data_IF_595419041961
#
_entry.id   IF_595419041961
#
_cell.length_a   1.000
_cell.length_b   1.000
_cell.length_c   1.000
_cell.angle_alpha   90.00
_cell.angle_beta   90.00
_cell.angle_gamma   90.00
#
_symmetry.space_group_name_H-M   'P 1'
#
loop_
_entity.id
_entity.type
_entity.pdbx_description
1 polymer ?
#
# COMPACT_ATOMS: atom_id res chain seq x y z
N UNK A 1 -5.29 23.16 7.68
CA UNK A 1 -6.42 22.88 7.45
C UNK A 1 -5.97 21.24 6.70
N UNK A 2 -7.25 20.84 7.30
CA UNK A 2 -7.57 19.62 7.48
C UNK A 2 -7.36 18.47 5.88
N UNK A 3 -6.54 17.39 5.93
CA UNK A 3 -6.06 16.89 5.11
C UNK A 3 -7.32 16.59 4.58
N UNK A 4 -7.76 15.97 2.88
CA UNK A 4 -9.09 15.31 2.60
C UNK A 4 -8.85 14.03 2.71
N UNK A 5 -9.65 13.11 2.85
CA UNK A 5 -9.65 11.93 3.20
C UNK A 5 -10.11 11.05 1.74
N UNK A 6 -9.57 10.43 0.90
CA UNK A 6 -9.71 10.29 -0.02
C UNK A 6 -10.44 8.94 0.44
N UNK A 7 -11.62 8.07 -0.74
CA UNK A 7 -11.95 6.61 -0.62
C UNK A 7 -10.64 5.85 -1.54
N UNK A 8 -10.03 4.28 -0.96
CA UNK A 8 -9.50 4.10 -1.86
C UNK A 8 -10.32 2.63 -2.54
N UNK A 9 -11.57 2.73 -2.76
CA UNK A 9 -12.23 2.30 -4.18
C UNK A 9 -13.05 3.07 -5.01
N UNK A 10 -12.96 4.84 -4.65
CA UNK A 10 -13.90 4.99 -5.56
C UNK A 10 -13.02 6.87 -5.59
N UNK A 11 -13.71 7.32 -6.55
CA UNK A 11 -12.63 8.78 -6.75
C UNK A 11 -13.06 9.98 -5.75
N UNK A 12 -14.10 9.82 -4.78
CA UNK A 12 -14.87 10.40 -3.98
C UNK A 12 -13.65 10.84 -2.85
N UNK A 13 -13.86 12.02 -2.27
CA UNK A 13 -12.87 12.54 -1.31
C UNK A 13 -13.58 13.38 -0.23
N UNK A 14 -13.61 13.27 1.19
CA UNK A 14 -14.39 13.76 2.02
C UNK A 14 -13.73 14.44 2.94
N UNK A 15 -14.29 15.83 3.40
CA UNK A 15 -13.14 16.46 4.56
C UNK A 15 -13.02 15.88 6.07
N UNK A 16 -14.03 14.75 6.04
CA UNK A 16 -14.01 14.36 7.19
C UNK A 16 -14.40 12.93 7.45
N UNK A 17 -13.14 12.36 8.41
CA UNK A 17 -13.67 11.01 8.61
C UNK A 17 -14.36 10.11 8.64
N UNK A 18 -15.64 10.35 9.57
CA UNK A 18 -16.20 10.00 9.37
C UNK A 18 -17.78 9.97 8.02
N UNK A 19 -17.59 11.22 7.61
CA UNK A 19 -18.21 11.14 6.31
C UNK A 19 -17.75 9.72 4.97
N UNK A 20 -16.53 9.68 5.17
CA UNK A 20 -15.85 8.42 4.89
C UNK A 20 -15.96 7.50 5.21
N UNK A 21 -16.30 7.20 6.35
CA UNK A 21 -16.92 5.79 6.99
C UNK A 21 -18.15 5.12 6.43
N UNK A 22 -19.19 6.69 6.80
CA UNK A 22 -20.47 6.16 6.44
C UNK A 22 -20.57 5.94 4.90
N UNK A 23 -19.63 6.48 3.52
CA UNK A 23 -19.12 6.13 2.94
C UNK A 23 -19.03 5.05 2.22
N UNK A 24 -18.17 4.44 3.25
CA UNK A 24 -17.74 3.17 2.99
C UNK A 24 -18.68 2.19 3.59
N UNK A 25 -19.34 2.36 4.44
CA UNK A 25 -20.87 1.50 5.24
C UNK A 25 -22.05 1.59 3.79
N UNK A 26 -22.34 2.50 3.17
CA UNK A 26 -23.46 2.49 2.64
C UNK A 26 -23.25 2.68 1.28
N UNK A 27 -22.04 3.00 0.31
CA UNK A 27 -21.60 2.67 -0.80
C UNK A 27 -21.04 1.16 -1.35
N UNK A 28 -20.02 1.05 -0.02
CA UNK A 28 -19.59 -0.14 -0.66
C UNK A 28 -19.48 -1.02 0.44
N UNK A 29 -19.39 -2.46 -0.12
CA UNK A 29 -19.37 -3.70 0.79
C UNK A 29 -18.22 -3.83 1.50
N UNK A 30 -18.01 -4.24 3.19
CA UNK A 30 -17.26 -4.29 3.78
C UNK A 30 -16.26 -5.48 3.18
N UNK A 31 -16.57 -6.04 2.92
CA UNK A 31 -15.57 -7.16 1.91
C UNK A 31 -14.62 -6.55 0.46
N UNK A 32 -15.39 -5.46 0.13
CA UNK A 32 -14.40 -4.89 -1.05
C UNK A 32 -13.73 -4.11 -0.27
N UNK A 33 -13.79 -3.03 0.41
CA UNK A 33 -13.11 -2.14 1.16
C UNK A 33 -11.80 -3.54 1.48
N UNK A 34 -12.47 -4.58 2.36
CA UNK A 34 -11.03 -5.37 2.81
C UNK A 34 -10.16 -6.05 1.87
N UNK A 35 -10.31 -6.16 0.53
CA UNK A 35 -9.71 -6.77 -0.85
C UNK A 35 -9.01 -5.62 -1.03
N UNK A 36 -9.43 -4.14 -1.18
CA UNK A 36 -8.48 -3.36 -1.68
C UNK A 36 -7.29 -2.89 -1.24
N UNK A 37 -7.50 -2.73 0.44
CA UNK A 37 -6.73 -2.68 1.58
C UNK A 37 -6.11 -3.84 1.30
N UNK A 38 -5.91 -5.26 1.13
CA UNK A 38 -4.93 -6.13 1.46
C UNK A 38 -4.12 -6.21 -0.12
N UNK A 39 -4.50 -5.76 -1.37
CA UNK A 39 -3.87 -5.52 -2.14
C UNK A 39 -2.57 -4.19 -2.24
N UNK A 40 -3.02 -3.07 -1.64
CA UNK A 40 -2.59 -2.01 -1.35
C UNK A 40 -1.54 -2.49 -0.40
N UNK A 41 -1.31 -3.52 0.80
CA UNK A 41 -0.78 -3.68 1.83
C UNK A 41 0.37 -4.72 0.88
N UNK A 42 0.11 -5.73 -0.05
CA UNK A 42 0.78 -6.77 -0.53
C UNK A 42 1.79 -5.73 -1.86
N UNK A 43 1.30 -4.69 -2.18
CA UNK A 43 2.26 -3.75 -2.57
C UNK A 43 3.47 -2.82 -1.74
N UNK A 44 3.15 -2.35 -0.46
CA UNK A 44 3.82 -1.69 0.38
C UNK A 44 5.06 -2.55 0.70
N UNK A 45 4.68 -3.63 1.24
CA UNK A 45 5.93 -4.88 1.83
C UNK A 45 6.78 -5.54 0.69
N UNK A 46 6.95 -4.97 -0.62
CA UNK A 46 8.10 -5.15 -1.83
C UNK A 46 8.89 -4.11 -1.34
N UNK A 47 8.72 -2.73 -0.49
CA UNK A 47 9.01 -1.66 -0.18
C UNK A 47 10.00 -0.78 1.14
N UNK A 48 10.24 -2.30 1.66
CA UNK A 48 10.77 -2.36 2.97
C UNK A 48 12.21 -3.18 3.09
N UNK A 49 13.11 -3.26 1.70
CA UNK A 49 14.49 -3.46 2.36
C UNK A 49 14.81 -2.89 0.57
N UNK A 50 15.42 -1.77 0.73
CA UNK A 50 16.64 -1.23 0.10
C UNK A 50 16.84 0.40 0.29
N UNK A 51 17.11 0.55 1.13
CA UNK A 51 17.82 2.05 1.73
C UNK A 51 18.71 1.72 2.30
N UNK A 52 19.57 1.08 1.72
CA UNK A 52 21.49 0.03 2.38
C UNK A 52 21.99 -0.36 2.35
N UNK A 53 22.10 -1.14 1.05
CA UNK A 53 23.41 -1.22 0.67
C UNK A 53 23.71 -2.00 -1.26
N UNK A 54 23.58 -0.83 -1.67
CA UNK A 54 24.85 -1.89 -3.17
C UNK A 54 25.79 -2.61 -2.85
N UNK A 55 25.87 -3.61 -2.74
CA UNK A 55 26.87 -4.54 -3.08
C UNK A 55 27.14 -4.83 -4.54
N UNK A 56 27.69 -3.93 -5.67
CA UNK A 56 27.70 -4.00 -6.71
C UNK A 56 29.24 -5.09 -6.50
N UNK A 57 28.24 -6.11 -7.43
CA UNK A 57 29.22 -6.81 -7.96
C UNK A 57 30.68 -7.19 -7.90
N UNK A 58 31.23 -8.48 -7.68
CA UNK A 58 32.45 -8.98 -7.88
C UNK A 58 32.67 -10.42 -7.76
N UNK A 59 32.43 -10.93 -8.86
CA UNK A 59 33.03 -12.52 -8.74
C UNK A 59 33.24 -13.78 -8.40
N UNK A 60 32.01 -14.79 -9.60
CA UNK A 60 32.29 -15.97 -8.91
C UNK A 60 33.43 -16.76 -9.40
N UNK A 61 34.38 -17.02 -8.38
CA UNK A 61 35.56 -17.85 -8.34
C UNK A 61 35.50 -19.13 -7.86
N UNK A 62 35.55 -19.96 -8.69
CA UNK A 62 35.45 -21.52 -8.90
C UNK A 62 36.59 -22.19 -7.79
N UNK A 63 35.90 -23.23 -7.14
CA UNK A 63 36.43 -23.79 -5.76
C UNK A 63 37.38 -24.70 -6.60
N UNK A 64 38.56 -24.65 -6.20
CA UNK A 64 39.87 -25.39 -7.03
C UNK A 64 40.32 -26.24 -5.86
N UNK A 65 40.20 -27.69 -6.27
CA UNK A 65 40.62 -28.51 -5.75
C UNK A 65 41.05 -28.74 -4.14
#
# INVERSE_FOLDING_TARGET
MTEPHSCPLCTETYDDRNDLRVHLEVTHRKSEVVSSLVELDAAVTDISSDHESTTVDEEPQAPSA
#
